data_IF_440062540948
#
_entry.id   IF_440062540948
#
_cell.length_a   1.000
_cell.length_b   1.000
_cell.length_c   1.000
_cell.angle_alpha   90.00
_cell.angle_beta   90.00
_cell.angle_gamma   90.00
#
_symmetry.space_group_name_H-M   'P 1'
#
loop_
_entity.id
_entity.type
_entity.pdbx_description
1 polymer ?
#
# COMPACT_ATOMS: atom_id res chain seq x y z
N UNK A 1 -5.94 -43.98 -43.58
CA UNK A 1 -5.77 -43.65 -42.00
C UNK A 1 -5.18 -42.32 -42.08
N UNK A 2 -6.21 -41.19 -41.66
CA UNK A 2 -5.82 -39.91 -41.97
C UNK A 2 -5.91 -39.48 -40.51
N UNK A 3 -4.54 -38.82 -40.59
CA UNK A 3 -3.62 -38.24 -38.76
C UNK A 3 -3.73 -36.89 -39.15
N UNK A 4 -4.94 -36.66 -38.15
CA UNK A 4 -5.47 -34.94 -37.82
C UNK A 4 -4.34 -34.77 -36.81
N UNK A 5 -3.16 -33.66 -37.36
CA UNK A 5 -2.36 -33.22 -36.95
C UNK A 5 -3.01 -31.94 -36.35
N UNK A 6 -3.38 -32.38 -34.65
CA UNK A 6 -3.76 -31.56 -33.89
C UNK A 6 -2.32 -30.23 -33.67
N UNK A 7 -2.65 -29.37 -34.40
CA UNK A 7 -1.83 -27.53 -34.05
C UNK A 7 -2.42 -27.34 -32.33
N UNK A 8 -1.12 -27.41 -31.75
CA UNK A 8 -0.86 -26.76 -29.99
C UNK A 8 -0.92 -25.34 -30.10
N UNK A 9 -1.41 -24.74 -30.35
CA UNK A 9 -1.36 -23.17 -30.41
C UNK A 9 -1.05 -22.61 -28.96
N UNK A 10 0.21 -22.68 -28.63
CA UNK A 10 0.55 -22.03 -27.39
C UNK A 10 0.49 -20.67 -26.88
N UNK A 11 -0.91 -20.34 -26.65
CA UNK A 11 -0.71 -18.35 -26.54
C UNK A 11 0.22 -18.57 -24.99
N UNK A 12 0.78 -18.06 -25.38
CA UNK A 12 2.15 -17.30 -24.08
C UNK A 12 1.30 -15.93 -23.71
N UNK A 13 0.31 -15.93 -22.47
CA UNK A 13 -0.04 -15.52 -21.98
C UNK A 13 1.05 -14.64 -21.28
N UNK A 14 1.23 -13.44 -21.92
CA UNK A 14 1.92 -12.16 -21.87
C UNK A 14 1.31 -11.74 -20.30
N UNK A 15 1.32 -12.10 -19.08
CA UNK A 15 0.36 -11.32 -18.17
C UNK A 15 1.22 -9.90 -18.14
N UNK A 16 0.78 -9.11 -18.37
CA UNK A 16 1.03 -7.69 -18.69
C UNK A 16 1.70 -7.00 -16.70
N UNK A 17 2.99 -7.29 -16.80
CA UNK A 17 3.18 -6.55 -15.03
C UNK A 17 2.65 -5.24 -15.48
N UNK A 18 1.34 -5.10 -14.71
CA UNK A 18 1.64 -3.54 -14.75
C UNK A 18 2.74 -3.41 -13.43
N UNK A 19 3.45 -2.41 -13.89
CA UNK A 19 4.49 -2.12 -13.00
C UNK A 19 4.26 -1.17 -11.95
N UNK A 20 4.10 -2.19 -10.52
CA UNK A 20 4.25 -1.83 -9.43
C UNK A 20 4.59 -0.41 -9.34
N UNK A 21 3.94 0.58 -8.73
CA UNK A 21 4.76 1.52 -8.51
C UNK A 21 5.00 1.04 -7.17
N UNK A 22 6.13 0.73 -7.53
CA UNK A 22 7.20 0.54 -6.33
C UNK A 22 8.42 1.34 -5.56
N UNK A 23 8.11 1.88 -4.50
CA UNK A 23 8.62 2.53 -3.45
C UNK A 23 9.40 2.21 -1.90
N UNK A 24 10.66 3.02 -1.38
CA UNK A 24 11.34 2.50 -0.67
C UNK A 24 10.67 2.62 0.36
N UNK A 25 10.09 4.05 0.93
CA UNK A 25 9.28 4.82 1.59
C UNK A 25 8.13 5.59 1.01
N UNK A 26 6.94 5.70 2.10
CA UNK A 26 5.68 6.51 1.70
C UNK A 26 5.23 6.96 3.03
N UNK A 27 3.79 7.63 2.89
CA UNK A 27 3.11 8.14 3.73
C UNK A 27 1.84 8.84 3.50
N UNK A 28 0.78 9.43 4.60
CA UNK A 28 -0.03 9.42 4.44
C UNK A 28 -0.47 10.78 4.74
N UNK A 29 -1.22 11.45 3.36
CA UNK A 29 -1.73 12.76 3.67
C UNK A 29 -3.37 13.16 3.82
N UNK A 30 -3.86 14.16 4.50
CA UNK A 30 -5.36 14.76 4.48
C UNK A 30 -4.93 15.51 3.81
N UNK A 31 -5.59 15.96 2.91
CA UNK A 31 -5.33 17.43 1.83
C UNK A 31 -4.01 17.63 1.55
N UNK A 32 -3.58 18.73 2.00
CA UNK A 32 -2.32 19.01 1.36
C UNK A 32 -1.39 18.22 2.86
N UNK A 33 -2.23 18.14 3.91
CA UNK A 33 -1.18 17.86 5.14
C UNK A 33 -0.67 16.66 5.47
N UNK A 34 0.73 16.52 6.30
CA UNK A 34 0.96 14.92 6.50
C UNK A 34 0.63 14.64 7.49
N UNK A 35 -0.25 13.44 7.54
CA UNK A 35 -0.66 13.04 8.75
C UNK A 35 -0.52 11.75 9.08
N UNK A 36 0.73 11.66 10.39
CA UNK A 36 1.28 10.90 11.07
C UNK A 36 0.41 9.64 11.55
N UNK A 37 -0.65 9.97 12.03
CA UNK A 37 -2.03 9.22 12.96
C UNK A 37 -2.39 8.00 12.06
N UNK A 38 -2.58 8.76 10.84
CA UNK A 38 -3.14 7.92 9.55
C UNK A 38 -1.81 6.97 9.06
N UNK A 39 -0.88 7.82 8.72
CA UNK A 39 1.10 6.85 8.23
C UNK A 39 1.25 5.82 9.03
N UNK A 40 1.48 5.89 10.50
CA UNK A 40 1.85 4.87 11.64
C UNK A 40 0.68 3.45 11.55
N UNK A 41 -0.11 3.82 11.27
CA UNK A 41 -1.40 3.01 11.16
C UNK A 41 -1.38 2.11 10.35
N UNK A 42 -1.49 2.98 9.15
CA UNK A 42 -1.22 2.35 7.30
C UNK A 42 -0.12 1.60 7.52
N UNK A 43 0.68 2.12 7.95
CA UNK A 43 2.17 1.12 7.90
C UNK A 43 2.17 -0.52 8.30
N UNK A 44 1.19 -0.41 9.63
CA UNK A 44 1.19 -1.82 10.57
C UNK A 44 -0.29 -2.65 9.44
N UNK A 45 -0.70 -1.31 8.95
CA UNK A 45 -2.03 -2.78 8.22
C UNK A 45 -1.54 -3.15 6.61
N UNK A 46 -0.41 -2.05 6.23
CA UNK A 46 -0.23 -2.48 5.00
C UNK A 46 0.82 -3.92 5.38
N UNK A 47 1.59 -4.30 6.24
CA UNK A 47 2.71 -5.14 7.05
C UNK A 47 1.53 -6.28 6.83
N UNK A 48 0.50 -6.22 7.70
CA UNK A 48 -0.56 -6.95 7.77
C UNK A 48 -0.98 -7.74 6.52
N UNK A 49 -1.21 -7.75 5.45
CA UNK A 49 -1.51 -7.58 4.30
C UNK A 49 -0.86 -8.66 3.56
N UNK A 50 0.55 -9.19 3.47
CA UNK A 50 1.66 -9.60 3.59
C UNK A 50 1.56 -10.06 1.91
N UNK A 51 1.80 -8.67 1.33
CA UNK A 51 1.87 -8.02 0.18
C UNK A 51 3.09 -8.94 -0.47
N UNK A 52 3.08 -9.45 -2.08
CA UNK A 52 3.89 -10.05 -2.94
C UNK A 52 5.20 -9.26 -2.93
N UNK A 53 5.40 -8.28 -2.66
CA UNK A 53 6.50 -6.86 -3.00
C UNK A 53 7.08 -6.27 -1.83
N UNK A 54 6.52 -6.96 -0.62
CA UNK A 54 7.26 -7.19 0.35
C UNK A 54 6.19 -5.64 1.82
N UNK A 55 6.81 -5.47 2.82
CA UNK A 55 6.58 -4.86 3.69
C UNK A 55 7.02 -3.79 4.21
N UNK A 56 6.16 -2.63 4.91
CA UNK A 56 6.95 -1.78 5.54
C UNK A 56 7.42 -1.42 6.94
N UNK A 57 7.96 -0.91 7.78
CA UNK A 57 7.98 -0.50 9.35
C UNK A 57 8.01 1.21 9.52
N UNK A 58 6.88 0.87 10.28
CA UNK A 58 7.11 3.07 10.55
C UNK A 58 8.47 3.33 10.94
N UNK A 59 8.80 4.08 10.41
CA UNK A 59 10.24 5.14 11.30
C UNK A 59 9.88 6.35 11.99
N UNK A 60 10.04 6.36 12.98
CA UNK A 60 9.46 7.51 13.99
C UNK A 60 10.30 8.81 13.71
N UNK A 61 11.96 8.59 13.63
CA UNK A 61 12.38 9.66 12.77
C UNK A 61 12.03 10.61 12.01
N UNK A 62 11.85 9.46 10.54
CA UNK A 62 11.34 10.32 9.75
C UNK A 62 9.76 10.58 9.36
N UNK A 63 8.79 10.07 10.12
CA UNK A 63 7.42 9.72 9.97
C UNK A 63 6.80 9.41 8.44
N UNK A 64 7.92 7.75 8.49
CA UNK A 64 7.74 7.74 7.13
C UNK A 64 7.25 6.22 7.56
N UNK A 65 6.60 5.75 6.41
CA UNK A 65 6.59 3.67 6.23
C UNK A 65 7.65 3.57 5.45
N UNK A 66 8.91 3.04 5.81
CA UNK A 66 9.90 2.76 4.93
C UNK A 66 9.77 1.07 4.78
N UNK A 67 10.78 0.56 3.39
CA UNK A 67 10.77 -0.60 3.51
C UNK A 67 11.80 -1.24 4.71
N UNK A 68 11.24 -2.55 5.16
CA UNK A 68 11.72 -3.00 5.99
C UNK A 68 13.11 -3.92 5.65
N UNK A 69 13.77 -4.18 4.69
CA UNK A 69 14.70 -4.72 3.92
C UNK A 69 14.63 -4.36 2.64
N UNK A 70 16.15 -4.29 1.85
CA UNK A 70 16.22 -3.97 0.44
C UNK A 70 15.75 -4.83 -0.57
N UNK A 71 14.74 -5.88 -0.02
CA UNK A 71 13.93 -6.54 -1.05
C UNK A 71 12.61 -6.63 -0.80
N UNK A 72 12.24 -5.73 -0.05
CA UNK A 72 10.86 -5.17 0.58
C UNK A 72 10.53 -4.30 -0.40
N UNK A 73 9.05 -3.64 -0.85
CA UNK A 73 8.87 -2.11 -1.23
C UNK A 73 7.80 -1.91 -1.00
N UNK A 74 7.00 -0.75 -1.68
CA UNK A 74 5.70 0.08 -1.22
C UNK A 74 4.92 0.06 -2.41
N UNK A 75 4.32 -0.45 -2.84
CA UNK A 75 3.32 -0.20 -3.53
C UNK A 75 2.42 0.70 -3.96
N UNK A 76 2.61 1.83 -4.16
CA UNK A 76 1.54 3.37 -4.37
C UNK A 76 0.34 3.08 -4.10
N UNK A 77 -0.48 2.20 -4.96
CA UNK A 77 -1.70 1.36 -5.22
C UNK A 77 -2.30 1.29 -3.47
N UNK A 78 -1.53 0.45 -3.33
CA UNK A 78 -1.81 -0.25 -2.05
C UNK A 78 -1.77 0.31 -0.88
N UNK A 79 -0.71 0.75 -0.72
CA UNK A 79 -0.16 2.11 0.34
C UNK A 79 -1.47 3.14 0.34
N UNK A 80 -1.83 3.74 -1.06
CA UNK A 80 -2.86 4.43 -0.98
C UNK A 80 -4.12 4.02 0.03
N UNK A 81 -4.46 3.02 -0.56
CA UNK A 81 -5.58 1.98 -0.37
C UNK A 81 -5.85 2.03 1.67
N UNK A 82 -4.19 2.07 1.99
CA UNK A 82 -3.85 1.58 3.48
C UNK A 82 -4.31 2.82 3.81
N UNK A 83 -3.81 4.27 3.31
CA UNK A 83 -4.09 4.79 4.06
C UNK A 83 -6.11 5.64 3.97
N UNK A 84 -6.34 5.42 2.73
CA UNK A 84 -7.91 5.16 3.27
C UNK A 84 -8.52 4.07 3.80
N UNK A 85 -8.62 3.37 4.21
CA UNK A 85 -8.72 2.21 4.81
C UNK A 85 -8.92 2.71 6.70
N UNK A 86 -7.90 3.13 6.66
CA UNK A 86 -7.44 3.99 8.31
C UNK A 86 -8.24 4.77 8.66
N UNK A 87 -7.92 5.78 7.48
CA UNK A 87 -8.98 7.27 7.38
C UNK A 87 -10.78 6.95 7.73
N UNK A 88 -11.11 5.95 7.30
CA UNK A 88 -12.16 5.34 7.29
C UNK A 88 -12.64 4.31 8.09
N UNK A 89 -12.12 3.78 9.21
CA UNK A 89 -12.03 3.05 10.21
C UNK A 89 -11.72 3.42 11.71
N UNK A 90 -11.06 4.35 11.53
CA UNK A 90 -10.16 4.93 12.80
C UNK A 90 -9.00 5.18 12.85
N UNK A 91 -8.06 6.14 13.47
CA UNK A 91 -7.30 6.53 13.68
C UNK A 91 -6.98 7.41 15.23
N UNK A 92 -5.88 7.84 15.68
CA UNK A 92 -5.48 8.16 16.83
C UNK A 92 -6.08 9.32 16.95
N UNK A 93 -6.72 10.24 17.70
CA UNK A 93 -6.80 11.15 17.85
C UNK A 93 -5.87 12.28 18.03
N UNK A 94 -5.88 13.86 18.40
CA UNK A 94 -4.70 14.30 18.83
C UNK A 94 -4.93 14.39 20.69
N UNK A 95 -6.03 14.20 21.11
CA UNK A 95 -6.30 13.53 22.54
C UNK A 95 -5.39 12.66 23.26
N UNK A 96 -5.18 11.73 22.12
CA UNK A 96 -4.25 10.62 22.49
C UNK A 96 -5.32 9.59 22.68
N UNK A 97 -6.67 9.65 22.89
CA UNK A 97 -7.83 8.93 23.13
C UNK A 97 -8.32 7.83 22.06
N UNK A 98 -8.23 6.48 22.10
CA UNK A 98 -8.66 5.75 21.59
C UNK A 98 -8.29 5.80 19.80
N UNK A 99 -9.43 4.88 18.59
CA UNK A 99 -8.70 4.92 17.04
C UNK A 99 -10.23 5.58 16.80
N UNK A 100 -10.70 6.70 17.31
CA UNK A 100 -12.63 6.91 16.79
C UNK A 100 -12.55 8.64 15.88
N UNK A 101 -11.18 8.92 15.45
CA UNK A 101 -10.74 10.23 14.28
C UNK A 101 -11.52 9.73 13.24
N UNK A 102 -11.62 10.21 12.56
CA UNK A 102 -11.66 9.77 10.76
C UNK A 102 -11.69 10.68 10.04
N UNK A 103 -11.25 10.55 9.03
CA UNK A 103 -11.01 11.86 7.74
C UNK A 103 -11.74 11.29 6.83
N UNK A 104 -12.07 12.43 5.66
CA UNK A 104 -13.02 11.81 4.55
C UNK A 104 -11.54 10.94 3.54
N UNK A 105 -11.89 10.19 2.86
CA UNK A 105 -11.33 9.09 2.17
C UNK A 105 -10.90 9.69 0.69
N UNK A 106 -11.79 10.65 0.32
CA UNK A 106 -11.25 11.58 -0.58
C UNK A 106 -10.12 12.59 -0.83
N UNK A 107 -9.95 13.00 0.31
CA UNK A 107 -8.82 13.67 0.75
C UNK A 107 -7.49 13.09 1.35
N UNK A 108 -7.77 11.95 1.71
CA UNK A 108 -6.96 11.08 1.83
C UNK A 108 -5.89 10.43 0.87
N UNK A 109 -4.34 10.44 1.15
CA UNK A 109 -3.77 10.07 -0.29
C UNK A 109 -2.78 9.76 0.46
N UNK A 110 -2.23 8.35 -0.45
CA UNK A 110 -0.58 7.93 -0.35
C UNK A 110 0.45 8.76 -1.23
N UNK A 111 1.33 9.23 -0.15
CA UNK A 111 2.27 9.91 -1.18
C UNK A 111 3.98 9.18 -0.56
N UNK A 112 4.15 8.51 -1.66
CA UNK A 112 5.65 8.07 -1.63
C UNK A 112 6.64 9.17 -2.93
#
# INVERSE_FOLDING_TARGET
MQFSITKIASIFFFLSVASADLHDSCTCHNGDSYNWRITTKACELYASKNYKWGKGTYDTPSGRCVQNSGTDQLAGKEWEAACREVANAGFQCADGQGLYCKAPTKEVRGRC
#
